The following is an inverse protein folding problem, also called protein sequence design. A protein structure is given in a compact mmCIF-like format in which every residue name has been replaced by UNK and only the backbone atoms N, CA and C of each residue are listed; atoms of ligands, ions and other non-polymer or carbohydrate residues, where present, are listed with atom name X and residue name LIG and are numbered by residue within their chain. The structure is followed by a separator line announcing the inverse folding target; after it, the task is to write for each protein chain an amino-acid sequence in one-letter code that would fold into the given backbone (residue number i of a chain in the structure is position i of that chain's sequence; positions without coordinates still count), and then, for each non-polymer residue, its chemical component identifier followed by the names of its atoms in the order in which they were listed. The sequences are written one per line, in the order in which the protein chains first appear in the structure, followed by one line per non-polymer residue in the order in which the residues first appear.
data_IF_925700955223
#
_entry.id   IF_925700955223
#
_cell.length_a   1.000
_cell.length_b   1.000
_cell.length_c   1.000
_cell.angle_alpha   90.00
_cell.angle_beta   90.00
_cell.angle_gamma   90.00
#
_symmetry.space_group_name_H-M   'P 1'
#
loop_
_entity.id
_entity.type
_entity.pdbx_description
1 polymer ?
#
# COMPACT_ATOMS: atom_id res chain seq x y z
N UNK A 1 -0.52 -1.15 32.26
CA UNK A 1 0.27 0.42 32.98
C UNK A 1 0.64 0.08 34.63
N UNK A 2 -0.01 -0.46 35.43
CA UNK A 2 0.71 -0.85 36.90
C UNK A 2 1.87 -1.56 36.54
N UNK A 3 1.71 -2.95 35.77
CA UNK A 3 2.48 -3.69 35.78
C UNK A 3 4.42 -2.85 35.48
N UNK A 4 3.91 -1.99 34.49
CA UNK A 4 5.14 -0.97 33.77
C UNK A 4 5.02 0.48 35.02
N UNK A 5 4.69 0.45 35.92
CA UNK A 5 4.69 1.86 36.87
C UNK A 5 4.63 3.09 36.15
N UNK A 6 3.70 2.90 34.74
CA UNK A 6 3.20 3.94 34.29
C UNK A 6 1.52 4.88 35.32
N UNK A 7 1.85 5.21 35.39
CA UNK A 7 1.13 6.25 36.91
C UNK A 7 -0.07 7.64 35.99
N UNK A 8 0.80 8.16 35.15
CA UNK A 8 0.23 9.33 34.21
C UNK A 8 0.12 8.82 32.75
N UNK A 9 -1.22 9.02 32.07
CA UNK A 9 -0.94 9.05 30.80
C UNK A 9 -1.22 10.69 30.27
N UNK A 10 -0.39 10.92 29.41
CA UNK A 10 -0.69 12.04 28.56
C UNK A 10 -1.37 11.98 27.61
N UNK A 11 -1.19 10.77 26.34
CA UNK A 11 -2.29 11.12 25.00
C UNK A 11 -1.96 9.25 25.17
N UNK A 12 -2.65 8.47 24.22
CA UNK A 12 -2.63 7.39 23.62
C UNK A 12 -2.60 7.69 21.93
N UNK A 13 -2.11 6.90 21.22
CA UNK A 13 -1.88 7.07 19.67
C UNK A 13 -2.42 6.45 19.11
N UNK A 14 -3.32 6.38 18.73
CA UNK A 14 -4.39 4.77 17.61
C UNK A 14 -4.43 5.12 15.99
N UNK A 15 -4.43 4.48 15.34
CA UNK A 15 -4.92 4.61 14.08
C UNK A 15 -6.49 5.25 13.34
N UNK A 16 -6.94 6.34 12.66
CA UNK A 16 -8.24 6.57 12.53
C UNK A 16 -9.00 5.54 11.85
N UNK A 17 -9.03 4.48 13.13
CA UNK A 17 -10.56 3.78 12.58
C UNK A 17 -11.70 4.44 13.60
N UNK A 18 -12.69 4.39 13.07
CA UNK A 18 -13.91 4.65 14.08
C UNK A 18 -14.58 3.60 14.93
N UNK A 19 -13.83 2.48 15.28
CA UNK A 19 -14.38 1.58 16.24
C UNK A 19 -13.03 1.99 17.22
N UNK A 20 -11.78 2.74 16.71
CA UNK A 20 -11.42 3.10 18.66
C UNK A 20 -11.85 4.74 19.16
N UNK A 21 -12.90 5.21 18.57
CA UNK A 21 -13.45 6.25 18.96
C UNK A 21 -14.17 5.82 20.79
N UNK A 22 -14.67 4.17 20.67
CA UNK A 22 -15.68 3.98 21.41
C UNK A 22 -14.47 3.33 22.51
N UNK A 23 -13.76 2.69 21.89
CA UNK A 23 -12.28 2.46 22.93
C UNK A 23 -11.71 3.53 23.51
N UNK A 24 -11.54 4.55 23.27
CA UNK A 24 -10.44 5.91 23.43
C UNK A 24 -11.94 6.37 24.41
N UNK A 25 -13.16 6.54 24.49
CA UNK A 25 -14.07 7.03 25.20
C UNK A 25 -14.11 6.54 26.38
N UNK A 26 -13.97 5.00 26.25
CA UNK A 26 -13.54 3.99 27.75
C UNK A 26 -12.66 3.72 28.34
N UNK A 27 -11.63 4.05 27.57
CA UNK A 27 -10.22 4.41 28.28
C UNK A 27 -9.82 5.71 28.78
N UNK A 28 -10.67 6.88 28.30
CA UNK A 28 -10.48 8.05 29.08
C UNK A 28 -11.02 7.89 30.37
N UNK A 29 -12.76 7.39 30.35
CA UNK A 29 -13.54 7.24 31.89
C UNK A 29 -12.88 6.63 32.93
N UNK A 30 -12.21 5.28 32.33
CA UNK A 30 -11.26 4.46 33.13
C UNK A 30 -10.13 4.96 33.66
N UNK A 31 -9.21 6.00 32.97
CA UNK A 31 -8.14 6.47 33.23
C UNK A 31 -8.24 7.70 34.70
N UNK A 32 -9.26 8.39 34.14
CA UNK A 32 -10.10 9.58 34.91
C UNK A 32 -10.41 9.06 36.17
N UNK A 33 -10.88 7.82 36.64
CA UNK A 33 -11.41 7.12 37.39
C UNK A 33 -10.33 7.04 38.37
N UNK A 34 -9.55 6.64 37.39
CA UNK A 34 -8.16 6.39 38.47
C UNK A 34 -7.10 7.47 38.56
N UNK A 35 -7.62 8.72 38.40
CA UNK A 35 -6.75 10.10 38.41
C UNK A 35 -5.28 9.82 37.80
N UNK A 36 -5.44 8.94 36.68
CA UNK A 36 -3.89 8.73 36.14
C UNK A 36 -4.05 9.28 34.92
N UNK A 37 -4.34 10.77 34.19
CA UNK A 37 -4.58 11.43 33.09
C UNK A 37 -4.32 12.56 33.74
N UNK A 38 -3.27 13.49 32.80
CA UNK A 38 -2.93 14.89 32.99
C UNK A 38 -3.86 15.98 31.99
N UNK A 39 -3.88 17.32 32.66
CA UNK A 39 -4.89 17.93 31.75
C UNK A 39 -6.67 17.73 31.68
N UNK A 40 -6.59 16.59 32.43
CA UNK A 40 -8.22 16.11 32.78
C UNK A 40 -8.31 15.35 31.84
N UNK A 41 -7.94 14.96 30.19
CA UNK A 41 -7.62 14.29 29.25
C UNK A 41 -8.32 14.66 28.32
N UNK A 42 -7.90 16.06 28.38
CA UNK A 42 -8.56 16.99 26.99
C UNK A 42 -7.50 16.62 25.97
N UNK A 43 -5.97 16.54 25.94
CA UNK A 43 -5.41 15.49 24.85
C UNK A 43 -5.17 13.96 25.09
N UNK A 44 -6.12 13.66 25.43
CA UNK A 44 -6.29 12.21 25.82
C UNK A 44 -5.44 11.03 24.18
N UNK A 45 -6.36 11.56 23.43
CA UNK A 45 -6.10 11.14 21.88
C UNK A 45 -5.47 11.83 20.85
N UNK A 46 -4.87 10.62 20.67
CA UNK A 46 -4.19 11.81 19.16
C UNK A 46 -4.08 10.86 18.05
N UNK A 47 -4.16 11.13 16.37
CA UNK A 47 -4.35 10.43 15.75
C UNK A 47 -2.83 9.84 15.21
N UNK A 48 -3.29 8.57 14.31
CA UNK A 48 -1.38 8.22 14.20
C UNK A 48 -1.25 9.14 13.01
N UNK A 49 -0.02 9.89 12.69
CA UNK A 49 0.13 10.90 11.80
C UNK A 49 0.35 9.73 10.55
N UNK A 50 1.40 8.88 10.72
CA UNK A 50 1.41 7.86 9.52
C UNK A 50 0.36 7.39 9.12
N UNK A 51 -1.19 6.81 9.61
CA UNK A 51 -1.95 6.84 8.98
C UNK A 51 -3.12 8.09 8.39
N UNK A 52 -2.62 9.45 8.67
CA UNK A 52 -3.21 10.25 8.60
C UNK A 52 -2.49 10.49 6.97
N UNK A 53 -1.48 10.35 6.59
CA UNK A 53 -0.15 10.46 5.70
C UNK A 53 -0.29 9.26 4.82
N UNK A 54 -0.84 8.06 4.95
CA UNK A 54 -2.00 6.79 4.28
C UNK A 54 -3.30 7.85 3.82
N UNK A 55 -3.94 8.04 4.08
CA UNK A 55 -5.37 8.56 4.02
C UNK A 55 -5.34 9.34 2.80
N UNK A 56 -4.32 10.76 3.35
CA UNK A 56 -4.05 11.81 1.78
C UNK A 56 -3.29 10.88 1.07
N UNK A 57 -2.35 9.84 0.74
CA UNK A 57 -1.73 9.92 -0.04
C UNK A 57 -2.94 8.36 -0.82
N UNK A 58 -3.64 8.16 0.25
CA UNK A 58 -4.48 7.28 -1.40
C UNK A 58 -5.36 8.09 -2.06
N UNK A 59 -5.76 9.25 -0.77
CA UNK A 59 -7.12 10.28 -1.80
C UNK A 59 -6.41 10.67 -3.04
N UNK A 60 -5.33 11.07 -2.65
CA UNK A 60 -4.84 11.79 -4.38
C UNK A 60 -4.63 10.86 -5.29
N UNK A 61 -3.91 9.63 -4.46
CA UNK A 61 -4.22 8.33 -5.78
C UNK A 61 -5.20 8.25 -6.19
N UNK A 62 -6.57 8.20 -5.93
CA UNK A 62 -7.79 8.22 -6.61
C UNK A 62 -7.71 8.60 -8.09
N UNK A 63 -7.41 9.88 -8.58
CA UNK A 63 -7.56 10.91 -9.59
C UNK A 63 -6.69 9.74 -10.29
N UNK A 64 -5.17 8.80 -10.34
CA UNK A 64 -4.52 8.14 -11.07
C UNK A 64 -5.08 6.66 -11.42
N UNK A 65 -5.87 6.51 -10.39
CA UNK A 65 -6.32 4.97 -9.97
C UNK A 65 -6.05 3.89 -10.98
N UNK A 66 -6.72 4.41 -12.21
CA UNK A 66 -6.45 3.63 -13.83
C UNK A 66 -5.19 2.95 -13.73
N UNK A 67 -4.27 4.15 -14.11
CA UNK A 67 -2.95 3.62 -14.53
C UNK A 67 -1.89 3.12 -13.20
N UNK A 68 -2.39 3.13 -12.10
CA UNK A 68 -2.18 2.29 -10.57
C UNK A 68 -2.44 0.54 -11.10
N UNK A 69 -3.37 0.80 -11.26
CA UNK A 69 -4.32 -0.16 -11.63
C UNK A 69 -3.80 -1.07 -13.12
N UNK A 70 -3.76 -0.80 -14.01
CA UNK A 70 -3.11 -1.00 -14.93
C UNK A 70 -1.49 -2.07 -14.51
N UNK A 71 -0.94 -0.97 -13.68
CA UNK A 71 0.52 -1.65 -13.37
C UNK A 71 0.34 -2.67 -12.00
N UNK A 72 -0.82 -2.72 -12.06
CA UNK A 72 -0.77 -3.76 -10.44
C UNK A 72 -1.50 -5.16 -11.28
N UNK A 73 -2.08 -4.25 -12.33
CA UNK A 73 -2.52 -5.87 -12.93
C UNK A 73 -1.29 -6.37 -13.49
N UNK A 74 -0.37 -5.79 -14.31
CA UNK A 74 0.72 -6.32 -14.86
C UNK A 74 1.59 -7.15 -13.82
N UNK A 75 2.12 -6.63 -12.56
CA UNK A 75 2.63 -7.17 -11.85
C UNK A 75 1.87 -8.14 -10.90
N UNK A 76 0.86 -8.51 -11.14
CA UNK A 76 -0.20 -9.53 -10.57
C UNK A 76 0.05 -10.56 -11.76
N UNK A 77 -0.06 -10.34 -13.11
CA UNK A 77 0.09 -11.70 -13.97
C UNK A 77 1.67 -12.00 -13.75
N UNK A 78 2.95 -11.18 -13.43
CA UNK A 78 4.22 -11.62 -13.61
C UNK A 78 4.17 -12.81 -12.35
N UNK A 79 3.50 -12.61 -11.19
CA UNK A 79 3.90 -13.34 -10.02
C UNK A 79 2.77 -14.04 -9.96
N UNK A 80 2.06 -14.21 -10.93
CA UNK A 80 0.56 -15.03 -10.92
C UNK A 80 1.17 -16.17 -10.92
N UNK A 81 1.83 -17.17 -11.29
CA UNK A 81 2.99 -18.23 -11.69
C UNK A 81 4.45 -18.52 -11.93
N UNK A 82 5.22 -19.68 -11.35
CA UNK A 82 6.41 -19.06 -11.17
C UNK A 82 7.15 -19.10 -12.88
N UNK A 83 6.41 -19.82 -13.97
CA UNK A 83 6.47 -19.76 -14.88
C UNK A 83 6.15 -18.30 -15.56
N UNK A 84 5.34 -17.47 -15.54
CA UNK A 84 5.19 -16.21 -15.62
C UNK A 84 6.21 -15.20 -15.38
N UNK A 85 6.79 -15.44 -13.93
CA UNK A 85 8.25 -15.05 -13.59
C UNK A 85 9.32 -15.44 -13.92
N UNK A 86 9.23 -16.56 -14.36
CA UNK A 86 10.44 -17.38 -15.10
C UNK A 86 10.52 -16.45 -16.57
N UNK A 87 9.68 -16.27 -17.45
CA UNK A 87 9.73 -15.61 -18.68
C UNK A 87 9.44 -13.96 -18.45
N UNK A 88 9.35 -13.42 -17.72
CA UNK A 88 9.88 -11.78 -17.10
C UNK A 88 11.42 -11.94 -16.70
N UNK A 89 11.57 -12.94 -16.12
CA UNK A 89 13.33 -12.59 -15.79
C UNK A 89 14.28 -13.11 -16.98
N UNK A 90 13.52 -13.25 -17.87
CA UNK A 90 14.32 -13.71 -19.46
C UNK A 90 14.61 -12.29 -20.20
N UNK A 91 13.55 -12.21 -19.90
CA UNK A 91 12.75 -10.36 -20.80
C UNK A 91 14.20 -9.60 -19.87
N UNK A 92 13.91 -9.24 -18.50
CA UNK A 92 15.18 -8.71 -17.55
C UNK A 92 16.53 -8.78 -18.48
N UNK A 93 16.50 -10.27 -18.55
CA UNK A 93 18.06 -10.24 -19.00
C UNK A 93 18.47 -10.24 -20.93
N UNK A 94 17.54 -9.74 -21.62
CA UNK A 94 17.52 -10.23 -22.70
C UNK A 94 17.58 -8.52 -22.74
N UNK A 95 16.83 -7.17 -22.19
CA UNK A 95 17.30 -6.17 -22.40
C UNK A 95 18.12 -5.68 -21.23
N UNK A 96 19.18 -6.50 -20.96
CA UNK A 96 20.10 -5.96 -19.90
C UNK A 96 19.79 -5.52 -18.96
N UNK A 97 18.72 -5.00 -17.86
CA UNK A 97 18.46 -4.32 -16.71
C UNK A 97 18.91 -4.57 -16.01
N UNK A 98 19.79 -3.88 -15.60
CA UNK A 98 20.86 -3.27 -14.13
C UNK A 98 20.41 -3.54 -12.82
N UNK A 99 19.08 -3.46 -12.63
CA UNK A 99 18.06 -3.03 -11.13
C UNK A 99 17.99 -4.68 -11.39
N UNK A 100 17.90 -5.01 -10.26
CA UNK A 100 17.96 -6.32 -9.24
C UNK A 100 16.60 -6.52 -8.83
N UNK A 101 16.21 -5.58 -8.42
CA UNK A 101 15.01 -5.53 -7.28
C UNK A 101 13.64 -6.59 -7.89
N UNK A 102 12.57 -6.88 -7.16
CA UNK A 102 11.70 -7.46 -7.72
C UNK A 102 10.70 -6.46 -7.80
N UNK A 103 9.93 -6.76 -8.66
CA UNK A 103 8.58 -6.03 -9.11
C UNK A 103 7.64 -6.71 -7.66
N UNK A 104 6.99 -5.52 -7.23
CA UNK A 104 6.08 -6.07 -5.79
C UNK A 104 4.36 -5.21 -6.11
N UNK A 105 3.76 -6.02 -6.12
CA UNK A 105 2.46 -5.82 -5.74
C UNK A 105 2.36 -5.12 -4.65
N UNK A 106 1.20 -4.08 -4.80
CA UNK A 106 0.67 -2.84 -3.49
C UNK A 106 -0.22 -3.27 -2.61
N UNK A 107 0.02 -3.41 -1.60
CA UNK A 107 -0.74 -3.49 -0.28
C UNK A 107 -1.28 -2.37 0.82
N UNK A 108 -2.89 -2.62 0.11
CA UNK A 108 -3.46 -1.27 0.73
C UNK A 108 -3.23 -1.04 2.20
N UNK A 109 -2.25 -1.74 2.93
CA UNK A 109 -2.55 -1.42 4.30
C UNK A 109 -0.99 -1.25 4.62
N UNK A 110 -0.16 -1.10 3.82
CA UNK A 110 1.15 -0.40 3.57
C UNK A 110 1.19 0.60 2.71
N UNK A 111 2.03 1.69 3.47
CA UNK A 111 1.88 3.22 2.79
C UNK A 111 2.67 3.25 1.68
N UNK A 112 3.83 2.73 1.52
CA UNK A 112 5.21 2.93 0.64
C UNK A 112 4.82 2.13 -0.80
N UNK A 113 3.61 0.61 -0.25
CA UNK A 113 3.59 0.17 -1.11
C UNK A 113 3.65 0.33 -2.92
N UNK A 114 2.58 1.32 -2.66
CA UNK A 114 1.94 1.83 -4.57
C UNK A 114 3.50 2.50 -5.02
N UNK A 115 4.33 3.57 -3.81
CA UNK A 115 5.31 4.08 -4.26
C UNK A 115 6.12 2.99 -5.09
N UNK A 116 7.10 1.97 -4.19
CA UNK A 116 7.66 0.47 -4.31
C UNK A 116 6.77 0.26 -5.51
N UNK A 117 5.98 -0.12 -5.92
CA UNK A 117 5.51 -0.85 -7.24
C UNK A 117 5.42 -0.11 -8.19
N UNK A 118 5.15 1.35 -8.23
CA UNK A 118 5.69 2.11 -9.63
C UNK A 118 7.21 2.39 -9.54
N UNK A 119 7.82 2.30 -8.55
CA UNK A 119 9.23 2.79 -8.74
C UNK A 119 9.90 1.82 -9.25
N UNK A 120 9.95 0.47 -8.80
CA UNK A 120 10.26 -0.72 -9.56
C UNK A 120 9.76 -1.11 -10.77
N UNK A 121 8.48 -0.66 -11.31
CA UNK A 121 7.68 -0.57 -12.81
C UNK A 121 8.21 0.30 -13.74
N UNK A 122 8.31 1.30 -13.34
CA UNK A 122 9.13 2.46 -13.69
C UNK A 122 10.95 1.57 -14.58
N UNK A 123 11.49 1.08 -13.68
CA UNK A 123 12.84 0.38 -14.12
C UNK A 123 12.68 -1.01 -14.85
N UNK A 124 11.36 -1.33 -14.92
CA UNK A 124 10.96 -2.54 -15.48
C UNK A 124 10.43 -2.33 -16.78
N UNK A 125 9.73 -1.02 -17.68
CA UNK A 125 9.40 -0.70 -18.48
C UNK A 125 9.78 -0.96 -19.73
N UNK A 126 10.90 -1.17 -20.74
CA UNK A 126 11.39 -2.15 -21.66
C UNK A 126 11.03 -3.72 -21.20
N UNK A 127 11.29 -4.03 -20.19
CA UNK A 127 11.21 -5.33 -19.99
C UNK A 127 9.69 -5.67 -20.60
N UNK A 128 8.48 -5.25 -19.81
CA UNK A 128 7.08 -5.13 -19.76
C UNK A 128 6.97 -5.13 -21.47
N UNK A 129 7.31 -3.93 -21.95
CA UNK A 129 7.09 -3.94 -23.55
C UNK A 129 7.77 -5.29 -24.62
N UNK A 130 9.14 -5.72 -24.16
CA UNK A 130 9.37 -7.25 -24.86
C UNK A 130 8.68 -8.62 -24.26
N UNK A 131 7.96 -8.11 -23.41
CA UNK A 131 7.11 -9.33 -22.65
C UNK A 131 5.81 -9.18 -23.06
N UNK A 132 5.06 -8.24 -23.66
CA UNK A 132 4.00 -7.86 -24.42
C UNK A 132 3.87 -8.51 -25.89
N UNK A 133 5.61 -8.30 -26.36
CA UNK A 133 5.53 -8.95 -28.03
C UNK A 133 5.79 -10.36 -27.98
N UNK A 134 6.61 -11.12 -26.79
CA UNK A 134 6.71 -12.42 -26.73
C UNK A 134 5.56 -13.03 -25.66
N UNK A 135 4.81 -12.82 -25.36
CA UNK A 135 3.28 -13.23 -24.76
C UNK A 135 2.42 -12.89 -24.93
N UNK A 136 1.57 -13.78 -26.11
CA UNK A 136 0.34 -13.58 -26.47
C UNK A 136 -0.66 -13.35 -25.32
N UNK A 137 -0.43 -14.31 -24.14
CA UNK A 137 -1.35 -14.72 -22.97
C UNK A 137 -1.02 -13.38 -21.94
N UNK A 138 -0.21 -12.83 -22.14
CA UNK A 138 0.55 -11.52 -21.51
C UNK A 138 -1.11 -10.29 -21.88
N UNK A 139 -0.79 -10.42 -23.09
CA UNK A 139 -2.02 -9.16 -23.45
C UNK A 139 -3.10 -9.66 -23.27
N UNK A 140 -3.33 -11.12 -23.61
CA UNK A 140 -5.27 -11.69 -23.32
C UNK A 140 -5.87 -11.31 -22.01
N UNK A 141 -4.64 -11.43 -21.35
CA UNK A 141 -5.03 -11.76 -19.82
C UNK A 141 -5.11 -10.02 -19.28
N UNK A 142 -4.61 -9.44 -19.82
CA UNK A 142 -4.14 -7.78 -19.53
C UNK A 142 -5.65 -6.69 -20.23
N UNK A 143 -6.01 -7.59 -21.09
CA UNK A 143 -7.31 -7.45 -21.92
C UNK A 143 -8.82 -7.61 -21.55
N UNK A 144 -8.27 -8.97 -20.63
CA UNK A 144 -9.81 -9.20 -19.58
C UNK A 144 -9.97 -8.92 -18.57
N UNK A 145 -8.91 -8.25 -18.14
CA UNK A 145 -9.12 -7.26 -16.74
C UNK A 145 -9.07 -5.84 -16.70
N UNK A 146 -9.05 -4.80 -15.70
CA UNK A 146 -8.83 -3.45 -16.18
C UNK A 146 -7.21 -3.11 -16.55
N UNK A 147 -6.49 -3.60 -17.96
CA UNK A 147 -5.59 -3.55 -17.95
C UNK A 147 -5.05 -2.71 -19.10
N UNK A 148 -6.21 -2.37 -19.41
CA UNK A 148 -5.57 -1.92 -21.17
C UNK A 148 -6.52 -0.90 -21.37
N UNK A 149 -5.87 0.03 -22.05
CA UNK A 149 -6.90 1.35 -22.35
C UNK A 149 -8.01 0.58 -23.68
N UNK A 150 -9.35 0.44 -23.40
CA UNK A 150 -10.33 0.69 -24.76
C UNK A 150 -9.23 1.72 -25.51
N UNK A 151 -8.32 1.85 -26.98
CA UNK A 151 -8.69 2.76 -28.07
C UNK A 151 -10.01 3.02 -28.05
N UNK A 152 -10.16 4.83 -27.53
CA UNK A 152 -11.42 5.60 -27.88
C UNK A 152 -10.78 5.80 -29.40
N UNK A 153 -11.72 5.21 -30.34
CA UNK A 153 -12.05 5.62 -31.40
C UNK A 153 -12.47 7.36 -31.63
#
# INVERSE_FOLDING_TARGET
LNEWELNLVFSLTMDNASSNDLEIEYLKKRLMSWHSVLLKGEYIHMCCCTHILCLIVKDDLKEVDESILRICGVVKYIRSSPSRLARFKACVEQEKITYKGLVCLDVETRWNSTYLMLEAALKYKKTFDLLEMQDNKYVEDLHKGKGVPFESE
#
